data_IF_121607617028
#
_entry.id   IF_121607617028
#
_cell.length_a   1.000
_cell.length_b   1.000
_cell.length_c   1.000
_cell.angle_alpha   90.00
_cell.angle_beta   90.00
_cell.angle_gamma   90.00
#
_symmetry.space_group_name_H-M   'P 1'
#
loop_
_entity.id
_entity.type
_entity.pdbx_description
1 polymer ?
#
# COMPACT_ATOMS: atom_id res chain seq x y z
N UNK A 1 -11.93 -9.88 23.99
CA UNK A 1 -11.54 -11.05 22.96
C UNK A 1 -11.40 -10.42 21.65
N UNK A 2 -11.24 -9.16 21.40
CA UNK A 2 -11.25 -8.52 19.81
C UNK A 2 -9.83 -7.04 20.35
N UNK A 3 -9.63 -6.85 21.28
CA UNK A 3 -8.66 -5.95 21.87
C UNK A 3 -7.17 -5.66 21.11
N UNK A 4 -6.62 -6.49 20.19
CA UNK A 4 -5.56 -6.72 19.41
C UNK A 4 -6.03 -6.28 18.16
N UNK A 5 -7.10 -6.37 17.65
CA UNK A 5 -7.80 -6.07 16.55
C UNK A 5 -9.21 -5.38 16.54
N UNK A 6 -9.16 -4.35 17.59
CA UNK A 6 -10.06 -3.60 18.12
C UNK A 6 -9.97 -2.19 17.28
N UNK A 7 -10.97 -1.08 17.07
CA UNK A 7 -10.45 0.15 16.86
C UNK A 7 -10.51 1.06 18.27
N UNK A 8 -9.77 0.21 18.86
CA UNK A 8 -9.13 0.89 20.20
C UNK A 8 -7.50 1.71 20.03
N UNK A 9 -7.86 3.34 20.52
CA UNK A 9 -6.54 4.31 19.96
C UNK A 9 -5.71 4.00 21.32
N UNK A 10 -6.09 3.92 22.95
CA UNK A 10 -5.56 3.44 23.81
C UNK A 10 -4.99 2.10 24.22
N UNK A 11 -4.05 1.79 24.93
CA UNK A 11 -3.31 0.91 25.20
C UNK A 11 -4.26 0.24 26.23
N UNK A 12 -5.03 -1.08 26.38
CA UNK A 12 -6.31 -1.23 27.43
C UNK A 12 -5.35 -2.04 28.34
N UNK A 13 -4.01 -2.51 27.84
CA UNK A 13 -3.40 -3.62 28.35
C UNK A 13 -2.59 -3.05 29.82
N UNK A 14 -1.88 -1.96 29.07
CA UNK A 14 -0.93 -0.77 30.27
C UNK A 14 -1.64 -0.28 30.75
N UNK A 15 -2.85 0.25 30.93
CA UNK A 15 -3.63 0.83 31.38
C UNK A 15 -4.18 -0.34 33.19
N UNK A 16 -4.53 -1.49 32.72
CA UNK A 16 -4.73 -2.69 33.46
C UNK A 16 -3.26 -3.06 34.22
N UNK A 17 -2.15 -3.04 33.59
CA UNK A 17 -0.99 -3.39 34.02
C UNK A 17 -0.78 -2.11 35.29
N UNK A 18 -0.95 -0.90 34.98
CA UNK A 18 -1.00 -0.03 35.89
C UNK A 18 -1.79 -0.19 36.89
N UNK A 19 -2.68 -0.32 37.13
CA UNK A 19 -4.25 -0.89 38.04
C UNK A 19 -3.34 -2.10 38.99
N UNK A 20 -3.14 -3.32 38.61
CA UNK A 20 -2.60 -4.20 38.77
C UNK A 20 -1.46 -4.06 39.60
N UNK A 21 -0.68 -3.55 38.86
CA UNK A 21 0.70 -3.32 39.79
C UNK A 21 0.83 -2.91 41.74
N UNK A 22 -0.09 -2.27 41.44
CA UNK A 22 -0.13 -1.96 42.78
C UNK A 22 -0.43 -3.48 44.01
N UNK A 23 -0.88 -4.77 43.74
CA UNK A 23 -0.74 -5.67 44.30
C UNK A 23 0.19 -6.31 44.32
N UNK A 24 0.87 -7.26 45.45
CA UNK A 24 1.97 -8.06 45.06
C UNK A 24 1.35 -9.78 44.27
N UNK A 25 2.35 -9.97 43.11
CA UNK A 25 2.01 -11.06 43.02
C UNK A 25 0.71 -10.99 41.69
N UNK A 26 0.43 -10.29 41.07
CA UNK A 26 -0.30 -10.02 40.33
C UNK A 26 -0.20 -10.86 38.87
N UNK A 27 -1.28 -11.10 37.90
CA UNK A 27 -1.47 -11.73 36.63
C UNK A 27 -2.26 -11.18 35.87
N UNK A 28 -2.11 -10.99 34.69
CA UNK A 28 -2.32 -10.22 33.48
C UNK A 28 -2.68 -11.73 32.72
N UNK A 29 -3.80 -12.33 32.40
CA UNK A 29 -4.31 -13.45 31.35
C UNK A 29 -4.99 -12.20 30.34
N UNK A 30 -4.53 -12.12 28.91
CA UNK A 30 -5.05 -11.52 28.17
C UNK A 30 -4.97 -12.72 26.63
N UNK A 31 -6.30 -12.82 26.35
CA UNK A 31 -6.64 -13.26 24.89
C UNK A 31 -7.63 -12.83 23.89
N UNK A 32 -6.90 -12.60 22.53
CA UNK A 32 -7.56 -12.47 21.85
C UNK A 32 -6.97 -12.72 20.19
N UNK A 33 -7.61 -12.82 19.28
CA UNK A 33 -7.27 -13.03 17.87
C UNK A 33 -6.82 -11.72 17.11
N UNK A 34 -6.62 -12.28 15.72
CA UNK A 34 -5.92 -11.76 14.77
C UNK A 34 -7.26 -11.49 14.24
N UNK A 35 -7.37 -9.98 13.71
CA UNK A 35 -8.13 -9.15 13.24
C UNK A 35 -8.02 -8.05 12.28
N UNK A 36 -9.19 -7.15 11.34
CA UNK A 36 -8.92 -6.64 10.65
C UNK A 36 -8.41 -5.88 10.54
N UNK A 37 -8.38 -4.97 11.50
CA UNK A 37 -8.19 -3.69 11.58
C UNK A 37 -6.83 -3.22 12.13
N UNK A 38 -5.58 -2.73 11.74
CA UNK A 38 -4.41 -2.31 11.59
C UNK A 38 -3.88 -0.77 12.14
N UNK A 39 -2.88 -1.09 12.39
CA UNK A 39 -2.38 0.45 12.89
C UNK A 39 -2.89 0.69 14.68
N UNK A 40 -3.65 0.11 15.33
CA UNK A 40 -4.28 0.45 15.89
C UNK A 40 -3.20 0.35 17.87
N UNK A 41 -3.48 -0.06 18.88
CA UNK A 41 -2.91 -0.09 20.15
C UNK A 41 -2.85 -1.30 20.06
N UNK A 42 -3.83 -2.51 19.41
CA UNK A 42 -3.15 -3.57 19.42
C UNK A 42 -1.59 -4.26 18.50
N UNK A 43 -1.37 -3.45 17.46
CA UNK A 43 -0.34 -3.92 16.80
C UNK A 43 0.86 -3.54 17.00
N UNK A 44 0.61 -2.45 17.66
CA UNK A 44 1.97 -2.16 18.61
C UNK A 44 2.42 -3.11 19.80
N UNK A 45 1.87 -3.56 20.45
CA UNK A 45 1.82 -4.45 21.17
C UNK A 45 2.01 -6.01 21.10
N UNK A 46 1.21 -6.23 19.15
CA UNK A 46 1.87 -7.50 19.02
C UNK A 46 3.09 -7.61 18.10
N UNK A 47 3.59 -6.22 17.77
CA UNK A 47 5.14 -6.47 17.11
C UNK A 47 5.92 -6.45 18.42
N UNK A 48 5.70 -5.62 19.79
CA UNK A 48 6.61 -5.98 21.17
C UNK A 48 6.61 -7.39 21.64
N UNK A 49 4.95 -8.22 21.18
CA UNK A 49 5.44 -9.85 21.30
C UNK A 49 5.97 -10.66 20.51
N UNK A 50 5.96 -10.27 18.95
CA UNK A 50 6.58 -10.58 18.15
C UNK A 50 8.21 -10.66 18.47
N UNK A 51 8.58 -9.45 18.55
CA UNK A 51 10.25 -9.28 19.33
C UNK A 51 10.73 -9.98 20.38
N UNK A 52 9.72 -9.96 21.38
CA UNK A 52 9.92 -11.25 22.53
C UNK A 52 10.30 -12.64 21.93
N UNK A 53 9.03 -13.03 21.40
CA UNK A 53 9.32 -14.28 20.56
C UNK A 53 10.57 -14.71 19.56
N UNK A 54 11.10 -13.28 18.83
CA UNK A 54 12.32 -13.53 17.83
C UNK A 54 13.41 -13.87 18.95
N UNK A 55 13.28 -13.50 20.71
CA UNK A 55 14.47 -13.10 21.06
C UNK A 55 15.22 -11.82 20.72
N UNK A 56 14.41 -11.12 19.81
CA UNK A 56 15.14 -9.39 19.67
C UNK A 56 15.25 -8.90 21.60
N UNK A 57 14.05 -8.63 22.19
CA UNK A 57 13.61 -8.34 23.49
C UNK A 57 13.86 -9.36 24.34
N UNK A 58 14.39 -9.49 25.76
CA UNK A 58 14.25 -10.65 26.75
C UNK A 58 13.27 -10.25 27.99
N UNK A 59 12.39 -10.72 27.97
CA UNK A 59 11.11 -10.35 28.64
C UNK A 59 10.80 -11.57 29.45
N UNK A 60 11.47 -12.00 30.72
CA UNK A 60 11.35 -13.38 31.54
C UNK A 60 9.52 -13.00 32.33
N UNK A 61 9.41 -12.23 32.39
CA UNK A 61 7.88 -12.09 32.66
C UNK A 61 6.78 -12.05 32.38
N UNK A 62 7.23 -12.25 30.82
CA UNK A 62 6.56 -12.48 29.57
C UNK A 62 6.16 -13.74 29.23
N UNK A 63 4.81 -14.83 29.57
CA UNK A 63 4.58 -16.10 28.63
C UNK A 63 3.77 -15.46 27.35
N UNK A 64 3.92 -16.09 25.96
CA UNK A 64 3.50 -15.84 24.48
C UNK A 64 3.13 -17.45 24.50
N UNK A 65 1.82 -17.60 23.85
CA UNK A 65 1.39 -18.69 22.53
C UNK A 65 0.29 -17.80 22.27
N UNK A 66 1.34 -18.15 20.61
CA UNK A 66 0.72 -17.36 19.30
C UNK A 66 0.65 -18.89 18.13
N UNK A 67 -0.59 -18.96 17.73
CA UNK A 67 -0.92 -19.68 17.38
C UNK A 67 -1.53 -19.18 15.68
N UNK A 68 -0.75 -19.79 14.72
CA UNK A 68 -1.58 -19.10 13.30
C UNK A 68 -1.00 -20.11 12.52
N UNK A 69 -1.12 -20.11 10.98
CA UNK A 69 -0.60 -20.88 9.60
C UNK A 69 0.52 -19.85 9.36
N UNK A 70 1.60 -20.61 8.88
CA UNK A 70 2.59 -19.86 8.31
C UNK A 70 2.26 -19.29 7.25
N UNK A 71 1.25 -19.75 6.00
CA UNK A 71 1.38 -19.37 4.88
C UNK A 71 -0.15 -19.66 4.77
N UNK A 72 -0.60 -18.93 4.03
CA UNK A 72 -2.22 -18.89 3.16
C UNK A 72 -2.41 -20.20 2.57
N UNK A 73 -1.24 -20.52 1.86
CA UNK A 73 -1.51 -21.88 1.08
C UNK A 73 -1.91 -23.27 1.99
N UNK A 74 -2.04 -22.79 3.30
CA UNK A 74 -1.73 -24.09 4.34
C UNK A 74 -3.19 -24.03 4.85
N UNK A 75 -3.84 -23.28 4.41
CA UNK A 75 -5.62 -23.09 4.76
C UNK A 75 -6.62 -24.23 3.83
N UNK A 76 -5.93 -24.01 2.74
CA UNK A 76 -6.46 -25.64 1.88
C UNK A 76 -6.06 -27.25 2.46
N UNK A 77 -5.07 -27.21 3.28
CA UNK A 77 -4.53 -28.39 4.01
C UNK A 77 -5.10 -28.75 5.33
N UNK A 78 -6.19 -29.60 5.91
CA UNK A 78 -6.48 -30.00 6.87
C UNK A 78 -5.50 -30.43 7.67
N UNK A 79 -4.48 -30.93 7.52
CA UNK A 79 -3.49 -31.19 8.67
C UNK A 79 -2.69 -30.14 9.03
N UNK A 80 -2.64 -29.10 8.40
CA UNK A 80 -1.66 -27.78 9.26
C UNK A 80 -2.94 -26.91 9.90
N UNK A 81 -4.27 -27.21 10.00
CA UNK A 81 -4.90 -26.41 10.77
C UNK A 81 -4.85 -26.43 12.27
N UNK A 82 -3.91 -27.45 13.06
CA UNK A 82 -3.66 -28.06 14.17
C UNK A 82 -2.79 -26.95 14.79
N UNK A 83 -1.90 -26.15 13.93
CA UNK A 83 -1.06 -25.01 13.59
C UNK A 83 -1.50 -24.05 14.29
N UNK A 84 -2.98 -23.40 13.66
CA UNK A 84 -4.12 -21.64 14.70
C UNK A 84 -4.95 -22.71 15.56
N UNK A 85 -4.93 -23.57 15.39
CA UNK A 85 -5.89 -24.40 16.36
C UNK A 85 -5.34 -25.83 17.53
N UNK A 86 -4.58 -25.82 18.49
CA UNK A 86 -4.51 -26.65 19.06
C UNK A 86 -5.37 -27.97 19.50
N UNK A 87 -6.78 -27.04 19.70
CA UNK A 87 -7.83 -28.35 20.19
C UNK A 87 -8.55 -28.57 19.29
N UNK A 88 -8.01 -27.74 17.82
CA UNK A 88 -9.15 -29.04 16.90
C UNK A 88 -9.38 -30.17 17.02
N UNK A 89 -10.70 -30.87 16.92
CA UNK A 89 -11.06 -32.45 16.82
C UNK A 89 -11.48 -32.56 18.42
N UNK A 90 -10.92 -31.35 19.53
CA UNK A 90 -11.29 -32.09 20.88
C UNK A 90 -12.83 -30.80 21.13
N UNK A 91 -12.46 -29.55 20.85
CA UNK A 91 -13.65 -28.71 21.02
C UNK A 91 -14.18 -28.03 19.80
N UNK A 92 -13.80 -27.80 18.56
CA UNK A 92 -14.32 -27.80 17.48
C UNK A 92 -13.94 -28.91 16.55
N UNK A 93 -14.78 -29.09 15.48
CA UNK A 93 -14.47 -30.46 15.27
C UNK A 93 -14.00 -29.93 13.79
N UNK A 94 -13.28 -30.78 12.61
CA UNK A 94 -12.92 -30.46 11.23
C UNK A 94 -13.67 -29.97 10.29
N UNK A 95 -14.74 -30.74 10.28
CA UNK A 95 -16.37 -30.09 9.39
C UNK A 95 -16.17 -28.99 9.96
N UNK A 96 -16.17 -28.11 10.83
CA UNK A 96 -16.45 -26.55 10.89
C UNK A 96 -15.37 -25.90 10.36
N UNK A 97 -14.24 -26.37 10.08
CA UNK A 97 -12.92 -25.70 9.70
C UNK A 97 -13.09 -25.30 8.25
N UNK A 98 -13.81 -26.65 7.51
CA UNK A 98 -13.61 -27.35 6.07
C UNK A 98 -15.02 -26.30 6.01
N UNK A 99 -16.40 -26.29 6.52
CA UNK A 99 -17.23 -25.08 5.84
C UNK A 99 -16.62 -23.48 6.24
N UNK A 100 -16.19 -22.84 6.83
CA UNK A 100 -15.34 -22.29 7.06
C UNK A 100 -14.05 -21.71 5.96
N UNK A 101 -13.52 -23.08 5.46
CA UNK A 101 -12.60 -23.00 4.38
C UNK A 101 -13.66 -23.08 2.92
N UNK A 102 -14.37 -23.74 2.55
CA UNK A 102 -15.54 -23.35 1.56
C UNK A 102 -16.63 -21.97 1.74
N UNK A 103 -16.65 -21.31 2.61
CA UNK A 103 -17.11 -20.33 2.90
C UNK A 103 -16.06 -19.15 2.37
N UNK A 104 -14.68 -19.14 2.93
CA UNK A 104 -13.58 -18.26 2.48
C UNK A 104 -13.15 -18.25 1.52
N UNK A 105 -13.60 -19.30 0.19
CA UNK A 105 -13.44 -19.48 -1.31
C UNK A 105 -14.55 -18.73 -2.19
N UNK A 106 -15.65 -19.20 -1.46
CA UNK A 106 -16.62 -18.76 -2.51
C UNK A 106 -17.43 -17.18 -1.93
N UNK A 107 -16.93 -16.81 -0.75
CA UNK A 107 -17.16 -15.25 -0.16
C UNK A 107 -15.99 -14.24 0.16
N UNK A 108 -16.17 -13.29 -0.68
CA UNK A 108 -14.56 -12.38 -0.66
C UNK A 108 -14.75 -11.79 0.88
N UNK A 109 -16.38 -11.72 1.26
CA UNK A 109 -16.20 -10.29 2.07
C UNK A 109 -16.61 -10.99 3.73
N UNK A 110 -16.18 -12.77 3.85
CA UNK A 110 -16.00 -12.93 4.95
C UNK A 110 -14.53 -13.96 4.82
N UNK A 111 -13.83 -14.05 3.78
CA UNK A 111 -12.45 -14.38 3.33
C UNK A 111 -11.45 -13.66 4.67
N UNK A 112 -11.65 -12.78 4.86
CA UNK A 112 -10.42 -11.83 5.40
C UNK A 112 -10.81 -12.03 6.92
N UNK A 113 -12.09 -12.33 7.44
CA UNK A 113 -12.40 -12.36 9.30
C UNK A 113 -12.32 -13.69 9.19
N UNK A 114 -12.05 -15.05 8.41
CA UNK A 114 -12.42 -16.07 8.04
C UNK A 114 -10.48 -16.37 8.50
N UNK A 115 -9.57 -15.88 7.38
CA UNK A 115 -8.47 -15.93 7.54
C UNK A 115 -7.89 -15.40 8.65
N UNK A 116 -8.60 -14.26 9.59
CA UNK A 116 -7.77 -13.64 10.54
C UNK A 116 -8.46 -14.45 11.62
N UNK A 117 -9.54 -14.62 12.08
CA UNK A 117 -9.95 -15.14 13.46
C UNK A 117 -9.71 -16.49 13.59
N UNK A 118 -9.84 -17.40 12.32
CA UNK A 118 -9.58 -18.84 12.30
C UNK A 118 -8.64 -19.46 12.19
N UNK A 119 -7.51 -18.84 11.10
CA UNK A 119 -5.81 -19.02 10.95
C UNK A 119 -4.86 -18.56 11.60
N UNK A 120 -5.25 -16.87 12.01
CA UNK A 120 -4.37 -16.14 12.49
C UNK A 120 -3.32 -15.84 11.46
N UNK A 121 -3.87 -15.40 10.24
CA UNK A 121 -3.72 -14.75 9.12
C UNK A 121 -4.10 -13.62 9.39
N UNK A 122 -3.05 -12.46 9.56
CA UNK A 122 -2.98 -10.89 9.56
C UNK A 122 -4.06 -10.45 8.26
N UNK A 123 -5.07 -10.60 8.06
CA UNK A 123 -6.06 -9.97 7.22
C UNK A 123 -6.18 -8.80 7.40
N UNK A 124 -6.39 -7.73 6.58
CA UNK A 124 -7.11 -6.16 6.68
C UNK A 124 -8.71 -5.76 6.82
N UNK A 125 -8.85 -5.17 6.73
CA UNK A 125 -10.51 -4.85 7.19
C UNK A 125 -11.11 -3.76 5.87
N UNK A 126 -10.26 -3.47 5.26
CA UNK A 126 -10.84 -3.22 3.74
C UNK A 126 -9.63 -4.57 2.79
N UNK A 127 -9.75 -5.01 2.04
CA UNK A 127 -9.56 -5.45 0.71
C UNK A 127 -8.06 -4.34 0.42
N UNK A 128 -7.33 -4.78 0.32
CA UNK A 128 -6.49 -3.79 0.11
C UNK A 128 -6.72 -3.83 -1.45
N UNK A 129 -6.37 -2.71 -2.34
CA UNK A 129 -6.74 -3.35 -3.66
C UNK A 129 -5.94 -4.19 -4.73
N UNK A 130 -4.70 -3.93 -4.54
CA UNK A 130 -3.43 -4.48 -4.47
C UNK A 130 -3.40 -6.00 -4.09
N UNK A 131 -3.08 -7.31 -4.27
CA UNK A 131 -2.88 -8.65 -3.55
C UNK A 131 -1.15 -8.66 -3.40
N UNK A 132 -0.55 -8.74 -1.88
CA UNK A 132 0.83 -8.95 -1.57
C UNK A 132 1.92 -9.58 -2.89
N UNK A 133 1.45 -10.61 -3.92
CA UNK A 133 2.03 -11.07 -4.86
C UNK A 133 2.25 -9.70 -5.81
N UNK A 134 0.76 -8.88 -6.31
CA UNK A 134 1.05 -7.97 -7.12
C UNK A 134 1.84 -6.87 -6.72
N UNK A 135 1.89 -6.85 -5.80
CA UNK A 135 3.35 -5.61 -5.00
C UNK A 135 4.09 -5.91 -5.33
N UNK A 136 4.90 -7.17 -5.29
CA UNK A 136 6.17 -7.38 -5.78
C UNK A 136 7.32 -6.73 -6.58
N UNK A 137 8.30 -6.56 -6.40
CA UNK A 137 8.81 -5.50 -7.45
C UNK A 137 9.38 -6.61 -8.72
N UNK A 138 9.69 -6.36 -9.83
CA UNK A 138 10.14 -6.93 -10.70
C UNK A 138 11.53 -7.04 -10.83
N UNK A 139 11.89 -7.78 -11.63
CA UNK A 139 13.44 -7.76 -11.81
C UNK A 139 13.75 -6.18 -12.58
N UNK A 140 14.62 -5.55 -12.32
CA UNK A 140 15.23 -4.17 -12.71
C UNK A 140 15.72 -3.97 -14.08
N UNK A 141 14.91 -3.17 -14.93
CA UNK A 141 14.36 -3.21 -15.98
C UNK A 141 15.07 -1.09 -16.39
N UNK A 142 15.61 -1.01 -17.43
CA UNK A 142 15.81 0.80 -17.78
C UNK A 142 14.88 0.48 -18.66
N UNK A 143 14.52 2.27 -19.50
CA UNK A 143 13.51 2.25 -20.33
C UNK A 143 13.86 3.59 -21.23
N UNK A 144 15.40 3.38 -21.55
CA UNK A 144 16.11 4.41 -22.29
C UNK A 144 15.83 4.78 -23.87
N UNK A 145 15.54 5.92 -24.15
CA UNK A 145 14.71 6.55 -25.06
C UNK A 145 13.87 5.32 -25.89
N UNK A 146 12.96 5.59 -24.70
CA UNK A 146 11.47 4.70 -24.78
C UNK A 146 10.73 6.47 -24.98
N UNK A 147 9.11 5.93 -25.75
CA UNK A 147 8.41 6.79 -25.29
C UNK A 147 7.17 6.01 -24.00
N UNK A 148 6.76 7.11 -23.21
CA UNK A 148 5.97 6.60 -22.19
C UNK A 148 5.12 8.03 -22.04
N UNK A 149 3.70 7.14 -21.16
CA UNK A 149 3.08 8.78 -20.64
C UNK A 149 3.31 8.59 -19.34
N UNK A 150 3.07 10.06 -19.31
CA UNK A 150 3.63 10.74 -17.99
C UNK A 150 1.93 10.62 -17.34
N UNK A 151 2.44 10.54 -15.69
CA UNK A 151 0.76 11.22 -14.85
C UNK A 151 1.47 11.30 -13.36
N UNK A 152 0.50 12.54 -13.09
CA UNK A 152 1.49 13.16 -12.13
C UNK A 152 0.08 13.45 -11.10
N UNK A 153 0.55 13.29 -9.25
CA UNK A 153 -0.32 13.53 -8.69
C UNK A 153 0.41 14.97 -7.77
N UNK A 154 0.11 16.05 -7.78
CA UNK A 154 0.97 17.20 -7.25
C UNK A 154 0.54 17.81 -6.27
N UNK A 155 0.96 17.06 -5.13
CA UNK A 155 0.46 17.83 -3.89
C UNK A 155 1.62 18.47 -3.54
N UNK A 156 1.54 19.74 -2.67
CA UNK A 156 2.41 20.76 -2.19
C UNK A 156 2.67 20.50 -0.55
N UNK A 157 1.61 19.41 0.53
CA UNK A 157 1.76 19.57 1.27
C UNK A 157 2.73 18.10 2.22
N UNK A 158 2.19 17.36 2.91
CA UNK A 158 2.79 15.81 3.50
C UNK A 158 2.92 14.90 2.75
N UNK A 159 2.18 15.17 1.90
CA UNK A 159 2.05 13.86 0.71
C UNK A 159 3.01 13.71 -0.29
N UNK A 160 3.49 12.82 -0.81
CA UNK A 160 3.85 13.17 -2.61
C UNK A 160 3.68 13.87 -3.20
N UNK A 161 4.97 14.81 -3.96
CA UNK A 161 4.18 14.70 -5.14
C UNK A 161 5.01 13.62 -6.32
N UNK A 162 3.73 13.39 -6.23
CA UNK A 162 4.62 12.08 -6.98
C UNK A 162 4.19 11.92 -8.74
N UNK A 163 4.95 11.39 -9.40
CA UNK A 163 5.45 10.94 -10.94
C UNK A 163 5.73 9.93 -11.45
N UNK A 164 4.40 9.16 -12.41
CA UNK A 164 4.62 7.87 -12.09
C UNK A 164 5.22 7.64 -14.06
N UNK A 165 6.20 6.73 -14.50
CA UNK A 165 6.51 7.37 -16.09
C UNK A 165 5.57 5.73 -16.52
N UNK A 166 4.66 5.79 -17.49
CA UNK A 166 4.11 4.49 -17.80
C UNK A 166 4.55 4.30 -19.64
N UNK A 167 5.35 3.11 -19.64
CA UNK A 167 6.38 2.67 -20.85
C UNK A 167 5.25 1.79 -21.43
N UNK A 168 4.40 2.02 -22.63
CA UNK A 168 3.64 0.48 -23.59
C UNK A 168 4.72 -0.40 -24.15
N UNK A 169 4.68 -1.59 -23.71
CA UNK A 169 5.41 -2.72 -24.28
C UNK A 169 5.15 -3.94 -24.92
N UNK A 170 5.63 -4.94 -25.58
CA UNK A 170 4.83 -5.76 -26.06
C UNK A 170 3.90 -6.48 -25.69
N UNK A 171 2.84 -7.28 -26.05
CA UNK A 171 1.88 -7.96 -25.15
C UNK A 171 1.34 -7.45 -24.50
N UNK A 172 0.49 -6.30 -24.31
CA UNK A 172 -0.02 -5.36 -23.16
C UNK A 172 0.77 -5.18 -22.40
N UNK A 173 2.02 -5.68 -22.00
CA UNK A 173 3.15 -5.85 -20.57
C UNK A 173 3.25 -3.80 -20.40
N UNK A 174 3.58 -3.39 -19.42
CA UNK A 174 3.53 -2.05 -18.93
C UNK A 174 4.86 -1.92 -17.97
N UNK A 175 5.72 -1.03 -18.72
CA UNK A 175 7.00 -0.74 -17.97
C UNK A 175 7.03 0.55 -16.69
N UNK A 176 7.34 0.26 -15.62
CA UNK A 176 6.71 1.25 -14.51
C UNK A 176 8.00 2.27 -14.08
N UNK A 177 8.27 3.17 -14.00
CA UNK A 177 9.38 4.04 -13.00
C UNK A 177 8.19 5.19 -12.37
N UNK A 178 8.95 5.44 -11.14
CA UNK A 178 8.65 6.48 -10.06
C UNK A 178 9.35 7.38 -9.95
N UNK A 179 9.05 8.69 -9.43
CA UNK A 179 10.03 9.63 -8.74
C UNK A 179 8.96 10.71 -8.11
N UNK A 180 9.22 10.49 -6.73
CA UNK A 180 8.22 11.12 -5.91
C UNK A 180 9.30 12.58 -5.10
N UNK A 181 8.55 13.42 -4.91
CA UNK A 181 9.23 14.13 -4.20
C UNK A 181 8.44 14.74 -2.34
N UNK A 182 9.42 15.16 -1.51
CA UNK A 182 8.96 15.71 -0.46
C UNK A 182 10.17 16.92 0.22
N UNK A 183 9.19 17.51 1.82
CA UNK A 183 10.68 18.35 2.04
C UNK A 183 11.01 18.03 2.95
N UNK A 184 12.23 18.23 3.32
CA UNK A 184 13.23 18.14 4.56
C UNK A 184 12.42 18.06 5.84
N UNK A 185 11.40 18.72 5.97
CA UNK A 185 10.13 18.95 7.34
C UNK A 185 9.24 18.03 7.40
N UNK A 186 8.75 17.05 6.04
CA UNK A 186 8.43 16.02 5.65
C UNK A 186 9.11 14.59 6.11
N UNK A 187 9.95 15.01 5.81
CA UNK A 187 11.10 13.50 6.03
C UNK A 187 11.44 13.81 7.98
N UNK A 188 11.91 15.11 8.18
CA UNK A 188 12.51 14.70 9.70
C UNK A 188 11.40 15.05 10.60
N UNK A 189 10.18 15.04 10.61
CA UNK A 189 8.46 14.62 10.89
C UNK A 189 8.77 12.75 11.41
N UNK A 190 8.86 12.07 10.63
CA UNK A 190 8.56 10.88 10.14
C UNK A 190 9.08 9.83 11.28
N UNK A 191 8.60 9.24 11.85
CA UNK A 191 8.77 8.16 13.18
C UNK A 191 10.53 7.02 12.70
N UNK A 192 10.68 6.70 13.56
CA UNK A 192 12.11 6.17 12.88
C UNK A 192 12.09 4.99 11.80
N UNK A 193 11.04 3.82 11.79
CA UNK A 193 10.45 2.90 10.98
C UNK A 193 10.14 3.49 9.75
N UNK A 194 9.68 4.23 10.17
CA UNK A 194 8.93 5.25 7.93
C UNK A 194 10.14 6.22 7.78
N UNK A 195 11.15 6.83 8.76
CA UNK A 195 12.47 7.16 7.93
C UNK A 195 13.23 6.38 7.31
N UNK A 196 13.51 5.42 7.54
CA UNK A 196 13.94 4.36 7.30
C UNK A 196 13.72 3.84 5.73
N UNK A 197 12.27 3.50 5.80
CA UNK A 197 11.79 2.97 4.33
C UNK A 197 12.20 4.40 3.10
N UNK A 198 11.74 5.73 3.95
CA UNK A 198 12.01 6.57 2.99
C UNK A 198 13.84 6.92 2.69
N UNK A 199 14.18 6.63 3.43
CA UNK A 199 15.99 6.60 3.19
C UNK A 199 16.11 5.20 1.80
N UNK A 200 15.69 4.02 1.91
CA UNK A 200 15.65 3.14 0.99
C UNK A 200 15.05 3.85 -0.59
N UNK A 201 13.97 4.52 -0.39
CA UNK A 201 13.62 4.87 -1.57
C UNK A 201 14.68 6.59 -2.40
N UNK A 202 15.01 6.79 -1.44
CA UNK A 202 16.05 7.95 -1.66
C UNK A 202 17.21 7.05 -2.16
N UNK A 203 17.80 6.39 -1.48
CA UNK A 203 18.77 5.53 -2.04
C UNK A 203 18.79 4.82 -3.33
N UNK A 204 17.42 3.87 -3.31
CA UNK A 204 17.12 4.07 -4.97
C UNK A 204 17.01 4.89 -5.97
N UNK A 205 17.01 6.27 -5.43
CA UNK A 205 16.56 7.43 -6.83
C UNK A 205 15.05 8.03 -7.31
N UNK A 206 14.01 6.74 -6.38
CA UNK A 206 12.56 6.82 -6.52
C UNK A 206 11.89 8.43 -5.76
N UNK A 207 12.65 8.77 -4.67
CA UNK A 207 12.27 9.48 -3.41
C UNK A 207 13.29 10.67 -3.92
N UNK A 208 12.97 12.01 -4.02
CA UNK A 208 13.94 13.41 -3.81
C UNK A 208 13.70 14.12 -2.43
N UNK A 209 14.45 14.59 -1.76
CA UNK A 209 13.80 15.79 -0.77
C UNK A 209 14.54 16.93 -1.07
N UNK A 210 13.41 17.77 -1.09
CA UNK A 210 13.97 19.53 -0.95
C UNK A 210 14.06 20.26 0.45
N UNK A 211 14.58 21.02 0.53
CA UNK A 211 15.00 21.98 1.77
C UNK A 211 13.83 22.62 1.87
N UNK A 212 12.91 22.75 2.93
CA UNK A 212 11.96 24.03 2.85
C UNK A 212 10.96 23.14 4.26
N UNK A 213 9.89 23.56 3.98
CA UNK A 213 8.25 23.26 4.87
C UNK A 213 7.02 23.06 3.65
N UNK A 214 7.55 23.43 2.40
CA UNK A 214 6.20 23.33 1.62
C UNK A 214 7.44 23.29 -0.15
N UNK A 215 6.57 22.50 -0.83
CA UNK A 215 7.17 21.71 -2.02
C UNK A 215 7.08 22.95 -2.78
N UNK A 216 8.22 23.76 -3.77
CA UNK A 216 8.24 24.61 -4.94
C UNK A 216 7.55 23.95 -5.66
N UNK A 217 6.94 24.49 -6.44
CA UNK A 217 6.78 23.46 -7.85
C UNK A 217 7.84 23.75 -9.65
N UNK A 218 7.56 24.67 -9.09
CA UNK A 218 8.91 25.19 -10.50
C UNK A 218 10.53 24.30 -9.87
N UNK A 219 10.83 24.63 -9.15
CA UNK A 219 11.88 23.35 -8.58
C UNK A 219 11.90 21.89 -8.35
N UNK A 220 10.63 21.40 -8.58
CA UNK A 220 10.51 20.18 -8.80
C UNK A 220 10.33 19.89 -10.35
N UNK A 221 9.55 20.93 -10.76
CA UNK A 221 9.65 20.83 -12.68
C UNK A 221 11.31 20.24 -12.67
N UNK A 222 11.99 21.83 -12.84
CA UNK A 222 13.33 21.80 -12.85
C UNK A 222 14.07 20.36 -13.02
N UNK A 223 14.10 19.87 -11.63
CA UNK A 223 14.69 18.61 -11.09
C UNK A 223 13.90 17.37 -12.16
N UNK A 224 12.66 17.36 -12.66
CA UNK A 224 11.97 16.51 -13.22
C UNK A 224 12.38 15.96 -14.92
N UNK A 225 12.26 17.37 -15.25
CA UNK A 225 12.76 18.03 -16.95
C UNK A 225 14.17 17.31 -16.93
N UNK A 226 15.50 17.71 -16.18
CA UNK A 226 16.21 17.06 -16.10
C UNK A 226 16.25 15.60 -16.11
N UNK A 227 15.55 14.91 -14.69
CA UNK A 227 15.69 13.56 -14.84
C UNK A 227 15.33 12.97 -16.12
N UNK A 228 14.23 13.88 -16.56
CA UNK A 228 13.32 13.26 -18.12
C UNK A 228 14.57 13.14 -18.84
N UNK A 229 15.42 14.39 -19.07
CA UNK A 229 16.63 13.88 -20.22
C UNK A 229 17.60 13.18 -19.75
N UNK A 230 18.26 13.24 -18.61
CA UNK A 230 19.37 12.49 -18.27
C UNK A 230 19.24 10.48 -18.14
N UNK A 231 18.15 10.28 -18.18
CA UNK A 231 17.20 9.15 -18.36
C UNK A 231 16.92 8.78 -19.66
N UNK A 232 16.90 10.01 -20.82
CA UNK A 232 16.82 9.65 -22.01
C UNK A 232 14.87 9.44 -22.08
N UNK A 233 13.66 9.62 -21.58
CA UNK A 233 12.27 9.35 -21.45
C UNK A 233 11.63 10.31 -22.82
N UNK A 234 11.12 9.50 -23.13
CA UNK A 234 10.24 10.40 -24.41
C UNK A 234 8.46 10.39 -24.31
N UNK A 235 8.16 11.49 -23.55
CA UNK A 235 7.35 11.32 -22.79
C UNK A 235 6.40 12.37 -24.02
N UNK A 236 5.23 11.11 -24.36
CA UNK A 236 4.73 11.69 -25.05
C UNK A 236 3.21 12.22 -24.81
N UNK A 237 2.89 11.77 -23.83
CA UNK A 237 1.43 12.28 -23.18
C UNK A 237 1.00 12.08 -21.53
N UNK A 238 0.92 13.00 -21.38
CA UNK A 238 0.61 13.61 -19.64
C UNK A 238 -0.73 13.58 -19.45
N UNK A 239 -1.03 12.92 -18.11
CA UNK A 239 -2.30 12.44 -17.03
C UNK A 239 -1.92 13.47 -15.92
N UNK A 240 -3.32 13.89 -15.85
CA UNK A 240 -3.32 14.36 -14.60
C UNK A 240 -4.32 15.48 -13.62
N UNK A 241 -4.35 15.14 -12.50
CA UNK A 241 -5.67 15.63 -11.83
C UNK A 241 -6.00 16.91 -11.57
N UNK A 242 -6.20 18.07 -12.10
CA UNK A 242 -6.41 19.15 -11.79
C UNK A 242 -6.68 20.32 -10.74
N UNK A 243 -6.17 19.72 -9.63
CA UNK A 243 -6.35 20.28 -8.23
C UNK A 243 -4.67 20.53 -8.05
N UNK A 244 -4.39 21.46 -7.54
CA UNK A 244 -2.83 22.26 -7.66
C UNK A 244 -2.25 22.33 -8.57
N UNK A 245 -2.42 22.38 -9.67
CA UNK A 245 -2.04 21.62 -11.00
C UNK A 245 -1.35 22.86 -12.01
N UNK A 246 -2.00 23.82 -12.05
CA UNK A 246 -2.49 24.76 -13.13
C UNK A 246 -0.90 25.52 -13.18
N UNK A 247 -0.30 25.94 -12.36
CA UNK A 247 1.33 26.48 -13.00
C UNK A 247 1.85 25.99 -13.30
N UNK A 248 2.27 24.26 -12.97
CA UNK A 248 3.21 23.19 -13.31
C UNK A 248 2.91 23.03 -15.23
N UNK A 249 1.38 22.32 -14.94
CA UNK A 249 1.26 22.62 -16.37
C UNK A 249 0.91 23.52 -17.15
N UNK A 250 0.75 25.04 -16.85
CA UNK A 250 1.44 25.89 -18.02
C UNK A 250 2.31 26.27 -18.56
N UNK A 251 3.35 25.57 -17.59
CA UNK A 251 4.92 25.64 -18.07
C UNK A 251 4.97 24.42 -18.96
N UNK A 252 4.46 23.17 -18.54
CA UNK A 252 5.08 21.74 -19.74
C UNK A 252 4.20 22.47 -20.73
N UNK A 253 3.33 23.03 -20.96
CA UNK A 253 2.34 23.21 -22.45
C UNK A 253 3.11 24.28 -23.16
N UNK A 254 4.14 25.50 -22.39
CA UNK A 254 4.42 26.05 -23.06
C UNK A 254 6.00 25.22 -23.27
N UNK A 255 6.46 24.72 -22.31
CA UNK A 255 7.85 24.20 -23.14
C UNK A 255 8.28 22.83 -24.31
N UNK A 256 6.68 22.05 -23.74
CA UNK A 256 6.87 20.77 -24.49
C UNK A 256 5.66 20.58 -25.52
N UNK A 257 4.41 21.66 -25.19
CA UNK A 257 3.47 21.52 -26.31
C UNK A 257 2.21 21.13 -25.34
N UNK A 258 0.88 21.52 -25.80
CA UNK A 258 -0.20 20.74 -25.13
C UNK A 258 -0.83 20.00 -25.56
N UNK A 259 -0.42 19.61 -26.57
CA UNK A 259 -0.96 18.00 -27.38
C UNK A 259 -0.76 16.94 -26.39
N UNK A 260 -1.44 15.75 -26.07
CA UNK A 260 -1.59 14.86 -25.25
C UNK A 260 -1.82 15.04 -23.75
N UNK A 261 -1.77 16.61 -23.41
CA UNK A 261 -1.60 17.03 -21.84
C UNK A 261 -3.42 16.56 -21.66
N UNK A 262 -3.64 16.22 -20.79
CA UNK A 262 -4.90 14.95 -20.40
C UNK A 262 -5.20 15.66 -18.66
N UNK A 263 -6.13 16.41 -18.99
CA UNK A 263 -6.93 16.56 -17.69
C UNK A 263 -8.01 15.30 -17.14
N UNK A 264 -7.44 14.62 -16.04
CA UNK A 264 -7.95 13.19 -15.65
C UNK A 264 -8.83 13.75 -14.22
N UNK A 265 -10.09 13.77 -14.53
CA UNK A 265 -10.97 14.53 -13.63
C UNK A 265 -11.28 13.20 -12.56
N UNK A 266 -10.81 13.29 -11.02
CA UNK A 266 -10.95 12.44 -10.29
C UNK A 266 -12.52 12.09 -9.83
N UNK A 267 -12.91 10.74 -9.34
CA UNK A 267 -14.41 10.42 -8.97
C UNK A 267 -14.31 9.41 -8.87
N UNK A 268 -15.68 8.46 -8.49
CA UNK A 268 -15.66 7.28 -8.81
C UNK A 268 -16.54 6.39 -9.92
N UNK A 269 -17.31 7.40 -10.76
CA UNK A 269 -17.56 7.12 -12.12
C UNK A 269 -16.10 7.02 -13.05
N UNK A 270 -15.81 7.87 -13.16
CA UNK A 270 -14.67 8.17 -14.06
C UNK A 270 -13.65 7.36 -14.08
N UNK A 271 -12.89 7.03 -12.46
CA UNK A 271 -12.23 5.82 -11.88
C UNK A 271 -12.05 4.29 -12.02
N UNK A 272 -13.44 3.61 -11.93
CA UNK A 272 -13.53 3.16 -11.88
C UNK A 272 -13.40 1.63 -13.01
N UNK A 273 -13.61 2.09 -14.37
CA UNK A 273 -12.85 1.48 -15.38
C UNK A 273 -11.64 1.00 -15.40
N UNK A 274 -10.64 2.58 -15.45
CA UNK A 274 -8.92 2.46 -15.29
C UNK A 274 -8.45 1.74 -14.43
N UNK A 275 -9.20 1.74 -12.96
CA UNK A 275 -8.93 1.13 -11.71
C UNK A 275 -9.18 -0.44 -12.16
N UNK A 276 -9.95 -0.90 -12.63
CA UNK A 276 -10.55 -2.43 -13.55
C UNK A 276 -9.56 -3.12 -14.15
N UNK A 277 -9.30 -1.98 -15.14
CA UNK A 277 -7.86 -2.58 -15.86
C UNK A 277 -6.40 -2.58 -14.92
N UNK A 278 -6.38 -1.72 -14.71
CA UNK A 278 -5.14 -1.82 -13.80
C UNK A 278 -5.00 -3.05 -13.33
N UNK A 279 -6.24 -3.26 -12.15
CA UNK A 279 -6.39 -4.63 -11.79
C UNK A 279 -5.91 -5.93 -12.18
N UNK A 280 -7.36 -5.63 -13.61
CA UNK A 280 -6.19 -7.11 -14.45
C UNK A 280 -5.16 -7.01 -14.45
N UNK A 281 -4.60 -6.19 -15.37
CA UNK A 281 -3.25 -5.93 -15.35
C UNK A 281 -2.16 -6.16 -14.25
N UNK A 282 -2.33 -6.05 -13.29
CA UNK A 282 -1.73 -6.19 -12.00
C UNK A 282 -1.68 -7.60 -11.56
N UNK A 283 -3.18 -8.54 -11.38
CA UNK A 283 -3.58 -9.88 -11.37
C UNK A 283 -2.42 -10.61 -12.18
N UNK A 284 -2.61 -10.31 -13.42
CA UNK A 284 -1.44 -11.35 -14.55
C UNK A 284 -0.39 -10.87 -14.70
N UNK A 285 0.27 -9.82 -13.34
CA UNK A 285 1.94 -9.52 -13.36
C UNK A 285 2.10 -8.44 -14.56
N UNK A 286 1.50 -7.59 -15.46
CA UNK A 286 1.96 -7.31 -16.79
C UNK A 286 2.43 -5.63 -16.38
N UNK A 287 1.74 -5.58 -14.90
CA UNK A 287 2.70 -3.88 -14.89
C UNK A 287 3.88 -4.25 -14.03
N UNK A 288 5.10 -3.90 -15.04
CA UNK A 288 6.68 -4.13 -14.67
C UNK A 288 7.60 -2.84 -14.09
N UNK A 289 7.10 -2.99 -12.50
CA UNK A 289 8.03 -1.93 -11.50
C UNK A 289 9.29 -2.52 -11.06
N UNK A 290 10.27 -1.98 -10.78
CA UNK A 290 11.19 -2.52 -10.03
C UNK A 290 11.56 -1.94 -8.89
N UNK A 291 10.91 -0.77 -8.45
CA UNK A 291 11.15 0.07 -7.31
C UNK A 291 10.33 0.16 -5.64
N UNK A 292 11.06 -0.41 -4.84
CA UNK A 292 10.09 -0.35 -3.58
C UNK A 292 9.61 1.04 -3.37
N UNK A 293 9.33 1.92 -3.77
CA UNK A 293 8.65 3.00 -3.45
C UNK A 293 7.14 2.39 -4.49
N UNK A 294 7.11 1.89 -5.51
CA UNK A 294 5.90 1.84 -5.97
C UNK A 294 5.62 0.52 -5.61
N UNK A 295 6.20 -0.07 -5.48
CA UNK A 295 5.74 -1.60 -4.45
C UNK A 295 4.88 -1.02 -3.16
N UNK A 296 5.51 0.10 -2.01
CA UNK A 296 4.51 0.31 -1.29
C UNK A 296 3.54 1.35 -1.18
N UNK A 297 3.66 2.12 -2.36
CA UNK A 297 2.15 3.07 -2.90
C UNK A 297 0.81 1.91 -3.16
N UNK A 298 1.44 0.80 -4.01
CA UNK A 298 0.54 -0.49 -4.40
C UNK A 298 -0.16 -1.01 -2.92
N UNK A 299 1.02 -1.44 -1.96
CA UNK A 299 0.60 -2.02 -0.55
C UNK A 299 0.05 -1.37 0.08
N UNK A 300 -0.26 0.29 0.01
CA UNK A 300 -1.28 0.94 0.38
C UNK A 300 -2.60 1.47 0.02
N UNK A 301 -2.96 0.54 -1.40
CA UNK A 301 -3.78 1.11 -1.88
C UNK A 301 -4.95 0.75 -1.21
N UNK A 302 -6.49 1.34 -1.15
CA UNK A 302 -8.10 0.66 -1.13
C UNK A 302 -8.46 1.52 -1.72
N UNK A 303 -9.79 0.64 -2.31
CA UNK A 303 -10.60 0.96 -3.34
C UNK A 303 -12.27 1.23 -2.18
N UNK A 304 -13.19 2.69 -2.18
CA UNK A 304 -14.26 2.73 -2.04
C UNK A 304 -14.79 2.07 -3.03
N UNK A 305 -15.92 1.33 -3.06
CA UNK A 305 -16.92 0.86 -3.69
C UNK A 305 -18.52 1.68 -3.18
N UNK A 306 -19.37 2.27 -4.57
CA UNK A 306 -20.00 2.83 -4.25
C UNK A 306 -21.49 2.07 -3.99
N UNK A 307 -22.52 2.55 -3.74
CA UNK A 307 -23.96 1.39 -3.76
C UNK A 307 -24.28 1.04 -5.28
N UNK A 308 -23.57 1.72 -6.73
CA UNK A 308 -23.93 1.26 -8.23
C UNK A 308 -22.50 0.16 -8.28
N UNK A 309 -21.64 0.31 -7.69
CA UNK A 309 -20.34 -0.60 -7.88
C UNK A 309 -19.64 -0.02 -8.83
N UNK A 310 -19.24 1.46 -8.21
CA UNK A 310 -18.55 2.23 -8.92
C UNK A 310 -17.37 2.15 -7.85
N UNK A 311 -16.33 2.53 -8.30
CA UNK A 311 -14.53 2.23 -7.06
C UNK A 311 -14.19 3.19 -7.91
N UNK A 312 -13.57 3.74 -6.78
CA UNK A 312 -12.45 5.22 -6.75
C UNK A 312 -11.43 4.70 -5.30
N UNK A 313 -9.71 5.20 -6.10
CA UNK A 313 -8.85 5.07 -5.00
C UNK A 313 -9.13 5.69 -3.55
N UNK A 314 -8.74 5.16 -2.78
CA UNK A 314 -9.01 5.70 -1.56
C UNK A 314 -7.57 5.62 -0.56
N UNK A 315 -7.25 6.80 0.44
CA UNK A 315 -6.45 6.76 1.26
C UNK A 315 -6.92 6.80 3.25
N UNK A 316 -7.01 5.63 3.23
CA UNK A 316 -8.12 5.61 4.30
C UNK A 316 -7.18 6.49 6.04
N UNK A 317 -5.73 6.22 5.62
CA UNK A 317 -4.90 7.17 6.56
C UNK A 317 -4.09 8.21 6.15
N UNK A 318 -3.72 9.42 6.64
CA UNK A 318 -2.77 10.25 6.10
C UNK A 318 -1.21 9.79 6.20
N UNK A 319 -0.49 9.05 6.67
CA UNK A 319 0.68 8.35 6.20
C UNK A 319 0.30 7.07 5.59
N UNK A 320 -0.61 6.90 4.72
CA UNK A 320 -0.62 5.94 3.65
C UNK A 320 -0.38 7.02 2.30
N UNK A 321 0.88 6.45 1.62
CA UNK A 321 1.15 7.02 0.45
C UNK A 321 0.75 6.39 -0.53
N UNK A 322 -0.36 6.67 -1.59
CA UNK A 322 -0.80 6.15 -2.52
C UNK A 322 -0.38 6.62 -4.01
N UNK A 323 0.31 7.95 -3.80
CA UNK A 323 0.15 9.17 -4.53
C UNK A 323 0.78 8.76 -6.06
N UNK A 324 1.50 7.76 -5.98
CA UNK A 324 2.36 7.19 -7.36
C UNK A 324 0.90 5.95 -8.07
N UNK A 325 0.11 5.31 -7.14
CA UNK A 325 -1.15 4.95 -8.05
C UNK A 325 -2.18 5.45 -8.56
N UNK A 326 -2.29 6.70 -7.81
CA UNK A 326 -3.01 7.88 -8.18
C UNK A 326 -2.24 8.75 -10.08
N UNK A 327 -1.31 8.50 -9.69
CA UNK A 327 -0.42 8.96 -11.03
C UNK A 327 -0.06 7.71 -11.93
N UNK A 328 -0.21 6.83 -11.42
CA UNK A 328 -0.29 5.67 -12.40
C UNK A 328 -1.16 5.34 -13.56
N UNK A 329 -2.26 5.80 -12.32
CA UNK A 329 -3.76 6.10 -12.97
C UNK A 329 -4.02 7.22 -13.86
N UNK A 330 -3.59 7.88 -13.24
CA UNK A 330 -3.33 9.59 -14.42
C UNK A 330 -2.63 9.03 -15.81
N UNK A 331 -1.26 8.43 -16.06
CA UNK A 331 -0.79 8.23 -16.82
C UNK A 331 -1.58 7.29 -17.60
N UNK A 332 -2.17 6.24 -17.23
CA UNK A 332 -2.86 5.33 -17.67
C UNK A 332 -4.25 5.75 -18.99
N UNK A 333 -4.88 6.61 -18.21
CA UNK A 333 -6.25 7.25 -18.92
C UNK A 333 -5.37 8.38 -20.02
N UNK A 334 -4.04 9.16 -19.80
CA UNK A 334 -3.58 9.82 -20.93
C UNK A 334 -3.29 9.11 -21.62
N UNK A 335 -2.48 7.66 -21.59
CA UNK A 335 -1.77 6.75 -22.53
C UNK A 335 -3.19 6.45 -23.03
N UNK A 336 -4.62 6.01 -22.79
CA UNK A 336 -5.88 5.07 -23.82
C UNK A 336 -6.13 6.09 -24.49
N UNK A 337 -6.07 7.42 -23.86
CA UNK A 337 -6.74 8.39 -25.42
C UNK A 337 -5.70 8.87 -25.71
N UNK A 338 -4.35 8.13 -25.95
CA UNK A 338 -3.45 9.17 -27.34
C UNK A 338 -2.68 7.88 -27.41
N UNK A 339 -3.17 6.43 -27.82
CA UNK A 339 -2.63 5.33 -28.26
C UNK A 339 -1.98 5.38 -29.46
N UNK A 340 -2.57 6.30 -30.30
CA UNK A 340 -1.50 6.44 -31.41
C UNK A 340 -0.39 7.29 -31.34
N UNK A 341 -0.26 8.01 -30.57
CA UNK A 341 1.45 8.40 -30.04
C UNK A 341 2.68 7.89 -29.55
N UNK A 342 1.86 6.08 -30.08
CA UNK A 342 2.99 4.29 -29.14
C UNK A 342 3.32 3.78 -30.73
#
# INVERSE_FOLDING_TARGET
>A
DEWLSGDIREDPIGAIEQGASKIDDWLIIATSSEGTVRNGSGDNIKMELKSILRGDYYAPHISIWYYCLDDVREVGDPDMWVKANPNLGKTVSYETYQLDVERAENNPAARNDILAKRFGIPMEGYTYFFTYEETLPHMRRDYWNMPCALGADLSQGDDFCAFTFLFPLRQDEFGIKTRSYITSRTFGNLPSAMAMKYQEFINEGSLVVFEGTTLEMMDVYDDLDKYIIDCGYEVNCFGYDPYNAQEFITRWCNENGSYGVEKVIQGSKTESVPLGELKNLSEDRLLLFDQSLMSFAMGNCIVLEDTNGNRKLYKKRHDQKIDNVAALMDAYVAWKRNKEMF
#
